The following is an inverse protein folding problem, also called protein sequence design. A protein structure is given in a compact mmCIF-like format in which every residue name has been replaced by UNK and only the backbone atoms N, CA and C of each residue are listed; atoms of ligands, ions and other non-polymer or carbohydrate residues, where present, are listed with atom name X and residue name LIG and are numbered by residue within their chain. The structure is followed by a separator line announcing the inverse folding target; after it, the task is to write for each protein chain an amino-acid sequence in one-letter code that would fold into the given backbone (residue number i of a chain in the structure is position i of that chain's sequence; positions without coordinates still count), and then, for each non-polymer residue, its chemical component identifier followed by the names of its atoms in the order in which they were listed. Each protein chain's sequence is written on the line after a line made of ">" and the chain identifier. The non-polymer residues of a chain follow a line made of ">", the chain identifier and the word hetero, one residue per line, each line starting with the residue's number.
data_IF_279007710270
#
_entry.id   IF_279007710270
#
_cell.length_a   1.000
_cell.length_b   1.000
_cell.length_c   1.000
_cell.angle_alpha   90.00
_cell.angle_beta   90.00
_cell.angle_gamma   90.00
#
_symmetry.space_group_name_H-M   'P 1'
#
loop_
_entity.id
_entity.type
_entity.pdbx_description
1 polymer ?
#
# COMPACT_ATOMS: atom_id res chain seq x y z
N UNK A 1 -13.85 -15.71 -6.48
CA UNK A 1 -13.84 -14.33 -5.71
C UNK A 1 -12.38 -13.92 -6.01
N UNK A 2 -12.33 -12.57 -5.62
CA UNK A 2 -11.52 -11.26 -6.21
C UNK A 2 -10.81 -11.81 -4.86
N UNK A 3 -9.30 -11.16 -5.28
CA UNK A 3 -8.14 -11.35 -4.33
C UNK A 3 -7.53 -10.15 -4.15
N UNK A 4 -7.59 -9.69 -2.99
CA UNK A 4 -6.87 -8.36 -2.30
C UNK A 4 -5.48 -9.27 -1.78
N UNK A 5 -4.29 -8.04 -2.80
CA UNK A 5 -2.86 -8.57 -2.04
C UNK A 5 -2.17 -6.74 -1.43
N UNK A 6 -1.90 -7.63 0.15
CA UNK A 6 -1.30 -6.57 0.83
C UNK A 6 0.44 -7.22 0.97
N UNK A 7 1.31 -5.80 0.23
CA UNK A 7 2.03 -5.75 0.62
C UNK A 7 2.65 -5.16 1.47
N UNK A 8 3.75 -5.74 2.33
CA UNK A 8 3.45 -4.79 4.04
C UNK A 8 3.35 -5.46 4.73
N UNK A 9 2.19 -6.35 5.02
CA UNK A 9 1.28 -7.09 5.65
C UNK A 9 1.98 -7.51 6.69
N UNK A 10 1.28 -6.34 8.10
CA UNK A 10 1.80 -6.51 9.47
C UNK A 10 0.93 -5.97 10.35
N UNK A 11 0.99 -5.89 11.62
CA UNK A 11 0.17 -5.04 12.52
C UNK A 11 -0.03 -3.98 12.32
N UNK A 12 -0.91 -2.93 12.62
CA UNK A 12 -1.25 -2.09 12.48
C UNK A 12 -2.46 -1.83 11.13
N UNK A 13 -1.43 -0.95 10.07
CA UNK A 13 -2.48 -0.07 9.04
C UNK A 13 -2.66 -1.58 7.95
N UNK A 14 -1.61 -2.59 7.65
CA UNK A 14 -1.85 -3.40 6.83
C UNK A 14 -2.98 -4.84 7.23
N UNK A 15 -2.63 -5.00 8.99
CA UNK A 15 -3.70 -5.92 9.26
C UNK A 15 -5.46 -5.15 9.22
N UNK A 16 -5.00 -3.72 9.62
CA UNK A 16 -6.99 -3.29 9.47
C UNK A 16 -7.28 -3.08 8.00
N UNK A 17 -5.80 -2.80 6.97
CA UNK A 17 -6.77 -3.00 5.66
C UNK A 17 -7.61 -4.18 5.48
N UNK A 18 -6.27 -5.31 5.87
CA UNK A 18 -6.86 -6.86 5.32
C UNK A 18 -8.33 -7.17 6.29
N UNK A 19 -8.52 -6.89 7.28
CA UNK A 19 -9.74 -7.06 7.96
C UNK A 19 -11.05 -6.36 6.95
N UNK A 20 -10.75 -5.14 6.65
CA UNK A 20 -11.58 -4.44 5.96
C UNK A 20 -12.39 -5.19 4.42
N UNK A 21 -11.09 -5.45 3.68
CA UNK A 21 -11.26 -6.00 2.45
C UNK A 21 -11.83 -7.77 2.53
N UNK A 22 -11.46 -8.08 3.65
CA UNK A 22 -12.13 -9.83 4.38
C UNK A 22 -13.38 -9.57 4.23
N UNK A 23 -14.06 -8.64 5.30
CA UNK A 23 -14.84 -8.02 5.29
C UNK A 23 -16.39 -8.35 4.14
N UNK A 24 -15.73 -7.74 3.20
CA UNK A 24 -16.36 -7.13 1.66
C UNK A 24 -16.07 -8.96 0.55
N UNK A 25 -15.68 -10.12 1.36
CA UNK A 25 -15.92 -10.92 0.45
C UNK A 25 -14.58 -11.56 -0.34
N UNK A 26 -13.20 -10.39 0.19
CA UNK A 26 -12.07 -10.93 -1.10
C UNK A 26 -11.22 -11.94 -0.27
N UNK A 27 -10.44 -13.15 -0.90
CA UNK A 27 -9.92 -13.62 -0.63
C UNK A 27 -8.14 -12.43 -0.69
N UNK A 28 -7.69 -12.58 1.18
CA UNK A 28 -6.54 -11.88 1.32
C UNK A 28 -5.46 -12.71 1.04
N UNK A 29 -4.44 -12.39 0.45
CA UNK A 29 -3.09 -12.51 0.30
C UNK A 29 -2.14 -11.69 1.07
N UNK A 30 -1.66 -11.95 1.71
CA UNK A 30 -0.36 -11.38 2.80
C UNK A 30 1.05 -11.45 2.87
N UNK A 31 1.39 -10.64 1.92
CA UNK A 31 2.75 -10.51 1.86
C UNK A 31 4.15 -9.45 2.90
N UNK A 32 4.57 -9.85 3.20
CA UNK A 32 5.82 -9.57 4.01
C UNK A 32 7.31 -10.62 4.26
N UNK A 33 8.27 -10.00 4.17
CA UNK A 33 9.17 -10.86 4.94
C UNK A 33 9.64 -11.92 6.07
N UNK A 34 8.60 -11.63 6.77
CA UNK A 34 8.79 -12.88 7.97
C UNK A 34 7.34 -13.40 7.95
N UNK A 35 7.64 -14.91 7.71
CA UNK A 35 6.74 -15.88 7.63
C UNK A 35 5.82 -16.17 8.83
N UNK A 36 6.83 -16.14 10.14
CA UNK A 36 5.78 -17.28 11.11
C UNK A 36 4.69 -15.46 11.58
N UNK A 37 5.06 -14.42 11.31
CA UNK A 37 4.02 -13.34 11.58
C UNK A 37 2.69 -13.11 10.96
N UNK A 38 3.33 -13.34 9.48
CA UNK A 38 1.90 -13.66 8.56
C UNK A 38 1.43 -14.66 8.60
N UNK A 39 2.16 -15.89 9.04
CA UNK A 39 1.07 -17.10 9.97
C UNK A 39 0.15 -16.66 10.87
N UNK A 40 0.64 -16.12 11.87
CA UNK A 40 -0.10 -15.74 13.07
C UNK A 40 -0.93 -14.58 12.38
N UNK A 41 -0.99 -13.48 11.51
CA UNK A 41 -1.93 -12.89 11.20
C UNK A 41 -2.98 -13.32 10.48
N UNK A 42 -2.63 -14.09 9.63
CA UNK A 42 -3.31 -15.03 8.99
C UNK A 42 -4.64 -15.55 9.78
N UNK A 43 -3.75 -16.50 10.76
CA UNK A 43 -4.62 -17.41 11.83
C UNK A 43 -5.74 -16.36 12.23
N UNK A 44 -5.41 -14.77 13.07
CA UNK A 44 -6.67 -13.66 13.16
C UNK A 44 -7.51 -13.61 12.01
N UNK A 45 -6.88 -13.41 11.20
CA UNK A 45 -8.17 -13.50 9.59
C UNK A 45 -9.26 -14.20 9.62
N UNK A 46 -8.68 -15.51 9.66
CA UNK A 46 -9.39 -17.01 9.42
C UNK A 46 -9.23 -17.46 7.77
N UNK A 47 -10.44 -18.18 7.42
CA UNK A 47 -10.26 -19.05 6.43
C UNK A 47 -10.29 -17.36 5.20
N UNK A 48 -10.19 -17.99 3.73
CA UNK A 48 -9.63 -17.24 2.97
C UNK A 48 -8.61 -16.46 2.86
N UNK A 49 -7.38 -16.71 3.65
CA UNK A 49 -6.56 -15.67 3.97
C UNK A 49 -5.22 -16.59 3.40
N UNK A 50 -4.16 -16.20 2.48
CA UNK A 50 -2.83 -17.14 2.05
C UNK A 50 -2.06 -16.08 2.31
N UNK A 51 -1.11 -16.47 2.74
CA UNK A 51 0.49 -15.49 3.25
C UNK A 51 1.47 -16.25 2.22
N UNK A 52 2.47 -15.27 2.03
CA UNK A 52 3.31 -15.10 0.81
C UNK A 52 4.68 -14.48 1.77
N UNK A 53 5.68 -15.26 1.62
CA UNK A 53 6.82 -14.71 2.13
C UNK A 53 7.76 -14.05 1.27
N UNK A 54 7.72 -12.74 1.28
CA UNK A 54 8.60 -11.83 -0.09
C UNK A 54 9.38 -10.60 0.45
N UNK A 55 10.17 -10.37 -0.01
CA UNK A 55 11.13 -9.05 0.04
C UNK A 55 10.44 -8.21 -0.99
N UNK A 56 9.70 -7.22 -1.23
CA UNK A 56 9.90 -6.16 -2.09
C UNK A 56 11.06 -5.41 -2.85
N UNK A 57 11.93 -5.63 -1.85
CA UNK A 57 13.35 -5.26 -2.64
C UNK A 57 13.94 -6.25 -4.15
N UNK A 58 13.40 -7.61 -3.65
CA UNK A 58 13.63 -8.57 -4.60
C UNK A 58 12.77 -8.93 -5.25
N UNK A 59 13.13 -7.90 -6.77
CA UNK A 59 12.17 -7.59 -8.05
C UNK A 59 11.97 -9.14 -8.57
N UNK A 60 12.35 -10.20 -8.78
CA UNK A 60 12.24 -11.57 -9.19
C UNK A 60 11.52 -12.59 -8.41
N UNK A 61 11.55 -12.64 -7.30
CA UNK A 61 10.65 -12.70 -6.59
C UNK A 61 9.35 -12.44 -6.02
N UNK A 62 9.35 -10.87 -6.01
CA UNK A 62 8.47 -10.28 -6.33
C UNK A 62 6.71 -10.46 -7.14
N UNK A 63 7.45 -10.48 -8.71
CA UNK A 63 6.84 -10.57 -9.83
C UNK A 63 6.13 -12.13 -9.66
N UNK A 64 7.33 -12.94 -9.48
CA UNK A 64 7.32 -14.28 -9.16
C UNK A 64 5.40 -14.75 -8.48
N UNK A 65 6.11 -13.63 -6.75
CA UNK A 65 5.14 -13.97 -6.03
C UNK A 65 3.91 -13.41 -6.72
N UNK A 66 3.59 -12.68 -7.03
CA UNK A 66 2.22 -11.76 -7.47
C UNK A 66 1.58 -12.95 -8.82
N UNK A 67 2.35 -13.04 -9.81
CA UNK A 67 2.24 -13.85 -10.44
C UNK A 67 1.13 -15.77 -9.65
N UNK A 68 1.99 -16.05 -8.84
CA UNK A 68 1.36 -17.25 -8.30
C UNK A 68 0.17 -17.03 -7.16
N UNK A 69 0.06 -15.88 -6.76
CA UNK A 69 -0.89 -15.77 -6.11
C UNK A 69 -2.30 -15.76 -7.00
N UNK A 70 -1.64 -14.40 -8.35
CA UNK A 70 -3.16 -14.75 -9.17
C UNK A 70 -3.42 -16.41 -9.93
N UNK A 71 -2.45 -17.00 -10.16
CA UNK A 71 -2.85 -18.33 -10.38
C UNK A 71 -3.55 -18.99 -9.74
N UNK A 72 -2.90 -18.91 -7.97
CA UNK A 72 -3.94 -19.64 -7.12
C UNK A 72 -5.28 -19.18 -6.82
N UNK A 73 -5.17 -18.07 -6.78
CA UNK A 73 -6.33 -17.43 -6.17
C UNK A 73 -7.03 -16.90 -7.05
N UNK A 74 -6.99 -16.77 -8.15
CA UNK A 74 -7.87 -15.69 -8.90
C UNK A 74 -7.45 -14.61 -9.17
N UNK A 75 -8.24 -13.56 -9.70
CA UNK A 75 -7.17 -11.90 -10.74
C UNK A 75 -7.28 -11.15 -9.48
N UNK A 76 -6.10 -10.31 -9.25
CA UNK A 76 -5.81 -9.48 -8.56
C UNK A 76 -6.78 -8.15 -8.89
N UNK A 77 -7.82 -7.97 -7.88
CA UNK A 77 -8.33 -6.99 -8.31
C UNK A 77 -8.51 -5.57 -7.06
N UNK A 78 -7.24 -5.94 -5.86
CA UNK A 78 -7.01 -4.80 -4.97
C UNK A 78 -5.29 -5.26 -4.92
N UNK A 79 -4.50 -4.28 -5.10
CA UNK A 79 -3.37 -4.22 -4.32
C UNK A 79 -2.98 -3.19 -3.21
N UNK A 80 -2.62 -3.28 -2.54
CA UNK A 80 -2.52 -2.73 -1.30
C UNK A 80 -0.46 -2.56 -0.91
N UNK A 81 -0.32 -1.31 -1.43
CA UNK A 81 1.37 -1.03 -1.42
C UNK A 81 1.84 -0.39 0.26
N UNK A 82 2.08 -1.06 1.34
CA UNK A 82 2.21 -0.76 2.90
C UNK A 82 3.80 -1.12 2.83
N UNK A 83 4.34 -1.61 2.43
CA UNK A 83 5.97 -1.96 2.58
C UNK A 83 6.14 -0.38 2.52
N UNK A 84 7.63 -0.31 3.65
CA UNK A 84 8.25 0.58 3.28
C UNK A 84 9.79 0.20 4.46
N UNK A 85 10.07 1.31 4.05
CA UNK A 85 12.14 0.81 4.71
C UNK A 85 12.17 2.50 5.16
N UNK A 86 12.48 2.21 6.66
CA UNK A 86 12.30 3.52 6.95
C UNK A 86 14.02 3.92 7.66
N UNK A 87 14.98 3.98 6.87
CA UNK A 87 16.55 3.51 7.28
C UNK A 87 16.38 5.78 7.97
N UNK A 88 17.13 5.67 9.33
CA UNK A 88 17.48 6.83 9.98
C UNK A 88 18.59 7.35 9.25
N UNK A 89 18.96 8.68 8.71
CA UNK A 89 20.27 9.63 8.77
C UNK A 89 20.06 10.82 7.87
N UNK A 90 20.55 11.79 8.22
CA UNK A 90 20.60 13.59 7.63
C UNK A 90 21.30 12.86 6.22
N UNK A 91 21.06 13.91 5.46
CA UNK A 91 20.91 13.80 4.32
C UNK A 91 22.88 13.95 3.54
N UNK A 92 23.34 14.70 4.26
CA UNK A 92 24.91 14.85 4.54
C UNK A 92 25.79 13.75 4.61
N UNK A 93 25.42 12.97 5.27
CA UNK A 93 26.26 11.88 5.96
C UNK A 93 25.66 10.04 5.94
N UNK A 94 24.13 10.45 5.38
CA UNK A 94 23.58 9.12 4.91
C UNK A 94 24.33 7.81 4.35
N UNK A 95 24.39 7.05 4.53
CA UNK A 95 25.08 6.05 3.42
C UNK A 95 23.91 5.69 2.23
N UNK A 96 25.09 5.52 1.28
CA UNK A 96 24.22 5.78 -0.01
C UNK A 96 23.68 4.39 -0.79
N UNK A 97 24.33 3.43 -0.12
CA UNK A 97 23.72 2.06 -0.30
C UNK A 97 22.69 1.72 0.56
N UNK A 98 22.74 2.05 1.53
CA UNK A 98 21.46 2.23 2.96
C UNK A 98 20.56 2.55 2.06
N UNK A 99 20.56 3.92 1.59
CA UNK A 99 19.88 5.17 0.95
C UNK A 99 19.13 4.08 -0.18
N UNK A 100 20.10 3.46 -1.43
CA UNK A 100 19.35 2.84 -2.24
C UNK A 100 18.81 1.73 -1.73
N UNK A 101 18.91 0.97 -1.06
CA UNK A 101 18.35 -0.03 -0.50
C UNK A 101 16.74 0.29 -0.22
N UNK A 102 16.65 1.03 0.59
CA UNK A 102 15.87 2.09 1.09
C UNK A 102 14.32 2.26 -0.46
N UNK A 103 15.27 2.67 -0.65
CA UNK A 103 14.44 3.37 -2.42
C UNK A 103 14.21 1.66 -3.44
N UNK A 104 14.72 0.42 -2.75
CA UNK A 104 14.54 -0.38 -3.92
C UNK A 104 13.24 -0.76 -2.88
N UNK A 105 13.27 -0.98 -1.26
CA UNK A 105 11.28 -0.48 -0.99
C UNK A 105 10.67 0.02 -1.15
N UNK A 106 10.89 1.46 -1.07
CA UNK A 106 10.33 2.77 -1.23
C UNK A 106 9.28 3.14 -2.80
N UNK A 107 10.27 2.85 -3.18
CA UNK A 107 9.67 3.06 -4.76
C UNK A 107 9.56 1.39 -5.98
N UNK A 108 10.83 1.39 -6.27
CA UNK A 108 10.88 0.22 -6.77
C UNK A 108 10.20 -1.02 -6.97
N UNK A 109 9.93 -1.51 -5.66
CA UNK A 109 9.02 -2.34 -5.45
C UNK A 109 7.80 -2.01 -5.91
N UNK A 110 7.07 -0.93 -5.37
CA UNK A 110 5.61 -0.54 -5.50
C UNK A 110 5.48 -0.06 -6.87
N UNK A 111 6.34 0.55 -7.74
CA UNK A 111 6.65 0.26 -9.15
C UNK A 111 6.12 -1.01 -10.12
N UNK A 112 7.26 -1.70 -9.66
CA UNK A 112 7.30 -3.63 -10.11
C UNK A 112 5.85 -4.03 -9.46
N UNK A 113 5.26 -3.77 -8.18
CA UNK A 113 4.32 -4.63 -7.93
C UNK A 113 3.03 -4.04 -9.01
N UNK A 114 2.69 -2.94 -9.01
CA UNK A 114 1.94 -1.99 -10.18
C UNK A 114 2.00 -2.51 -11.85
N UNK A 115 2.74 -2.40 -12.38
CA UNK A 115 3.55 -3.18 -13.55
C UNK A 115 2.96 -4.84 -13.55
N UNK A 116 3.14 -5.55 -12.71
CA UNK A 116 2.86 -6.89 -12.76
C UNK A 116 1.09 -7.33 -12.66
N UNK A 117 0.62 -5.88 -11.60
CA UNK A 117 -1.14 -6.44 -11.92
C UNK A 117 -1.85 -5.68 -12.62
N UNK A 118 -1.62 -4.28 -13.30
CA UNK A 118 -2.21 -3.19 -14.29
C UNK A 118 -2.59 -3.68 -15.55
N UNK A 119 -1.60 -4.57 -16.18
CA UNK A 119 -2.19 -5.00 -17.32
C UNK A 119 -3.47 -5.94 -17.44
N UNK A 120 -3.85 -6.90 -16.23
CA UNK A 120 -5.13 -7.64 -16.04
C UNK A 120 -5.88 -6.42 -16.03
N UNK A 121 -5.92 -5.58 -14.91
CA UNK A 121 -6.70 -4.78 -14.31
C UNK A 121 -7.29 -4.23 -15.35
N UNK A 122 -6.30 -3.44 -16.34
CA UNK A 122 -6.78 -2.29 -17.29
C UNK A 122 -7.39 -3.51 -18.64
N UNK A 123 -7.01 -4.77 -18.65
CA UNK A 123 -8.15 -5.60 -19.72
C UNK A 123 -9.51 -5.99 -19.49
N UNK A 124 -9.65 -5.83 -18.29
CA UNK A 124 -11.10 -5.76 -17.23
C UNK A 124 -11.56 -4.36 -17.02
N UNK A 125 -11.09 -3.59 -17.46
CA UNK A 125 -11.01 -2.30 -16.92
C UNK A 125 -11.71 -2.08 -15.55
N UNK A 126 -11.15 -2.81 -13.95
CA UNK A 126 -11.71 -3.16 -13.47
C UNK A 126 -10.40 -3.24 -12.10
N UNK A 127 -10.17 -2.46 -11.45
CA UNK A 127 -9.18 -2.93 -10.65
C UNK A 127 -8.64 -1.81 -9.49
N UNK A 128 -8.15 -1.89 -8.56
CA UNK A 128 -7.74 -0.88 -7.74
C UNK A 128 -6.64 -0.70 -6.82
N UNK A 129 -5.27 0.17 -7.06
CA UNK A 129 -3.89 -0.05 -6.51
C UNK A 129 -3.80 1.29 -5.32
N UNK A 130 -4.10 1.06 -4.33
CA UNK A 130 -3.55 1.94 -3.19
C UNK A 130 -2.44 1.75 -2.58
N UNK A 131 -1.71 2.72 -2.35
CA UNK A 131 -0.51 3.76 -1.63
C UNK A 131 -0.24 3.68 -0.37
N UNK A 132 0.33 3.36 0.74
CA UNK A 132 0.11 3.74 2.32
C UNK A 132 1.39 5.14 1.96
N UNK A 133 0.85 6.41 1.95
CA UNK A 133 1.66 7.88 1.81
C UNK A 133 2.11 7.70 3.38
N UNK A 134 2.92 9.16 3.45
CA UNK A 134 2.97 9.87 5.14
C UNK A 134 3.48 11.05 4.51
N UNK A 135 3.15 11.86 5.46
CA UNK A 135 3.31 13.15 5.90
C UNK A 135 4.83 13.70 5.53
N UNK A 136 5.83 12.86 5.60
CA UNK A 136 7.04 13.20 5.46
C UNK A 136 7.48 13.42 3.28
N UNK A 137 6.43 13.07 2.82
CA UNK A 137 6.03 13.50 1.55
C UNK A 137 5.66 15.01 1.10
N UNK A 138 5.10 15.37 2.47
CA UNK A 138 4.62 16.78 2.19
C UNK A 138 5.77 17.92 3.15
N UNK A 139 6.15 17.16 4.12
CA UNK A 139 6.94 18.09 5.00
C UNK A 139 7.84 16.70 5.44
N UNK A 140 9.39 17.20 4.93
CA UNK A 140 10.21 16.33 5.01
C UNK A 140 11.33 16.71 6.19
N UNK A 141 11.55 15.60 6.67
CA UNK A 141 12.03 15.43 8.20
C UNK A 141 13.79 15.14 7.91
N UNK A 142 14.88 16.46 8.23
CA UNK A 142 16.23 15.63 7.94
C UNK A 142 17.28 14.32 8.87
N UNK A 143 16.11 13.67 9.81
CA UNK A 143 16.92 12.93 10.28
C UNK A 143 16.49 11.23 9.41
N UNK A 144 15.35 11.87 8.74
CA UNK A 144 14.38 10.84 7.94
C UNK A 144 14.22 10.93 6.28
N UNK A 145 16.01 11.14 6.26
CA UNK A 145 16.01 11.57 4.79
C UNK A 145 15.19 10.53 3.50
N UNK A 146 15.65 9.23 3.29
CA UNK A 146 15.41 8.43 3.25
C UNK A 146 13.55 8.08 3.25
N UNK A 147 13.28 8.25 4.30
CA UNK A 147 11.87 7.99 4.38
C UNK A 147 11.33 9.20 3.28
N UNK A 148 11.92 10.17 3.73
CA UNK A 148 11.22 11.10 3.29
C UNK A 148 11.15 11.48 1.98
N UNK A 149 12.50 11.11 1.04
CA UNK A 149 13.17 11.11 -0.57
C UNK A 149 11.92 9.73 -0.90
N UNK A 150 11.31 8.82 -0.04
CA UNK A 150 10.68 7.71 -0.73
C UNK A 150 9.48 7.75 -0.32
N UNK A 151 8.52 8.81 0.31
CA UNK A 151 7.17 9.20 0.02
C UNK A 151 6.58 10.32 -0.65
N UNK A 152 7.91 11.03 -0.91
CA UNK A 152 7.59 12.13 -1.89
C UNK A 152 7.38 11.54 -2.72
N UNK A 153 8.58 10.72 -3.88
CA UNK A 153 8.67 9.76 -4.80
C UNK A 153 7.86 8.88 -4.81
N UNK A 154 7.02 8.13 -3.71
CA UNK A 154 5.76 7.19 -3.98
C UNK A 154 4.69 7.96 -4.35
N UNK A 155 4.57 8.96 -3.50
CA UNK A 155 2.99 10.57 -3.65
C UNK A 155 3.31 10.79 -5.26
N UNK A 156 4.13 10.45 -5.49
CA UNK A 156 4.54 11.08 -7.48
C UNK A 156 4.48 10.06 -8.51
N UNK A 157 5.02 8.87 -7.77
CA UNK A 157 4.18 7.53 -8.24
C UNK A 157 2.77 7.35 -8.67
N UNK A 158 2.42 7.35 -7.69
CA UNK A 158 0.74 7.63 -7.04
C UNK A 158 -0.02 8.18 -8.39
N UNK A 159 0.50 9.63 -8.22
CA UNK A 159 -0.74 10.79 -8.78
C UNK A 159 0.19 10.24 -10.43
N UNK A 160 0.79 10.15 -11.23
CA UNK A 160 1.11 9.24 -12.42
C UNK A 160 0.23 8.30 -12.74
N UNK A 161 0.67 6.94 -11.65
CA UNK A 161 -0.36 6.39 -12.25
C UNK A 161 -1.79 6.30 -11.95
N UNK A 162 -2.14 7.18 -11.22
CA UNK A 162 -3.64 7.79 -11.31
C UNK A 162 -4.12 8.69 -12.80
N UNK A 163 -3.20 9.18 -13.16
CA UNK A 163 -3.48 10.14 -14.57
C UNK A 163 -3.70 9.24 -15.94
N UNK A 164 -2.61 8.05 -15.47
CA UNK A 164 -2.65 6.82 -16.69
C UNK A 164 -3.57 6.01 -16.36
N UNK A 165 -3.89 5.56 -15.52
CA UNK A 165 -4.89 4.31 -15.16
C UNK A 165 -6.36 4.48 -14.81
N UNK A 166 -6.53 5.88 -14.98
CA UNK A 166 -7.77 5.97 -14.50
C UNK A 166 -9.10 6.14 -15.53
N UNK A 167 -8.43 6.60 -16.67
CA UNK A 167 -9.04 6.35 -17.88
C UNK A 167 -9.14 4.98 -18.40
N UNK A 168 -8.39 3.86 -17.66
CA UNK A 168 -9.14 2.18 -18.03
C UNK A 168 -9.42 1.50 -16.99
N UNK A 169 -10.07 2.83 -16.36
CA UNK A 169 -10.95 1.99 -15.16
C UNK A 169 -10.61 1.63 -14.12
N UNK A 170 -9.09 1.60 -13.88
CA UNK A 170 -8.15 1.02 -12.44
C UNK A 170 -7.90 2.28 -11.83
N UNK A 171 -8.27 2.57 -11.07
CA UNK A 171 -8.17 3.34 -9.33
C UNK A 171 -6.86 3.13 -8.53
N UNK A 172 -5.99 4.46 -9.25
CA UNK A 172 -4.21 4.03 -8.77
C UNK A 172 -4.54 5.28 -7.67
N UNK A 173 -4.27 5.21 -6.24
CA UNK A 173 -4.38 6.45 -5.20
C UNK A 173 -3.30 6.50 -4.07
N UNK A 174 -2.96 7.19 -3.26
CA UNK A 174 -2.74 7.25 -2.10
C UNK A 174 -3.17 7.41 -0.41
N UNK A 175 -2.96 6.96 0.21
CA UNK A 175 -3.42 7.41 1.86
C UNK A 175 -2.68 8.29 2.35
N UNK A 176 -2.28 9.65 2.56
CA UNK A 176 -1.09 10.15 2.66
C UNK A 176 -1.43 10.42 4.77
N UNK A 177 -0.87 9.54 5.20
CA UNK A 177 -0.92 9.37 6.68
C UNK A 177 -0.07 10.73 7.24
N UNK A 178 -0.90 11.98 7.86
CA UNK A 178 0.35 12.85 8.92
C UNK A 178 0.20 12.60 9.87
N UNK A 179 0.94 11.37 10.26
CA UNK A 179 0.79 11.54 11.71
C UNK A 179 1.36 10.23 12.36
N UNK A 180 1.59 9.81 13.51
CA UNK A 180 2.01 8.35 14.13
C UNK A 180 0.61 7.64 14.45
N UNK A 181 0.96 6.80 13.63
CA UNK A 181 -0.17 5.24 13.56
C UNK A 181 -0.10 4.74 15.02
N UNK A 182 -1.10 5.02 15.70
CA UNK A 182 -0.80 4.00 17.20
C UNK A 182 -2.54 3.98 17.42
N UNK A 183 -2.53 2.80 17.82
CA UNK A 183 -4.04 2.01 18.26
C UNK A 183 -4.80 3.28 19.54
N UNK A 184 -5.70 3.72 19.67
CA UNK A 184 -6.63 4.38 20.78
C UNK A 184 -6.44 5.76 20.43
N UNK A 185 -5.62 6.07 19.47
CA UNK A 185 -5.79 8.06 18.56
C UNK A 185 -6.47 7.80 17.32
N UNK A 186 -6.36 9.12 17.30
CA UNK A 186 -7.01 9.89 15.43
C UNK A 186 -6.02 8.85 14.65
N UNK A 187 -4.60 8.71 14.97
CA UNK A 187 -4.40 7.79 13.56
C UNK A 187 -4.16 5.89 14.25
N UNK A 188 -5.40 5.58 14.47
CA UNK A 188 -5.62 4.33 14.57
C UNK A 188 -5.79 3.99 13.13
N UNK A 189 -5.08 2.94 13.04
CA UNK A 189 -4.80 1.50 12.05
C UNK A 189 -6.25 1.74 11.47
N UNK A 190 -7.38 0.94 12.11
CA UNK A 190 -8.48 0.87 11.72
C UNK A 190 -9.12 2.46 11.00
N UNK A 191 -9.08 3.57 11.61
CA UNK A 191 -9.38 4.41 10.88
C UNK A 191 -8.85 5.23 9.28
N UNK A 192 -7.55 4.90 9.79
CA UNK A 192 -6.81 4.94 8.44
C UNK A 192 -7.09 3.79 7.26
N UNK A 193 -7.56 2.44 7.53
CA UNK A 193 -8.29 1.46 6.68
C UNK A 193 -9.36 1.79 5.96
N UNK A 194 -10.08 2.39 6.77
CA UNK A 194 -11.50 3.07 6.33
C UNK A 194 -11.07 4.26 4.96
N UNK A 195 -9.98 4.97 5.11
CA UNK A 195 -9.71 6.02 4.02
C UNK A 195 -8.92 5.33 2.56
N UNK A 196 -8.65 3.58 2.80
CA UNK A 196 -8.33 2.54 1.94
C UNK A 196 -9.66 2.60 1.53
N UNK A 197 -10.45 2.03 1.57
CA UNK A 197 -11.86 1.34 1.67
C UNK A 197 -13.19 2.72 1.07
N UNK A 198 -13.05 3.82 1.45
CA UNK A 198 -13.77 5.33 1.13
C UNK A 198 -12.85 5.79 -0.68
N UNK A 199 -11.48 5.38 -0.88
CA UNK A 199 -11.14 5.54 -2.47
C UNK A 199 -11.18 4.10 -3.09
N UNK A 200 -11.32 2.66 -2.70
CA UNK A 200 -11.72 1.78 -3.17
C UNK A 200 -13.12 1.45 -3.69
N UNK A 201 -14.02 2.63 -2.91
CA UNK A 201 -15.49 2.42 -3.35
C UNK A 201 -16.03 3.37 -4.60
N UNK A 202 -15.19 4.35 -4.58
CA UNK A 202 -15.30 6.03 -5.51
C UNK A 202 -15.62 4.92 -6.96
N UNK A 203 -16.68 5.63 -7.72
CA UNK A 203 -17.05 4.93 -8.88
C UNK A 203 -16.10 5.30 -10.10
N UNK A 204 -16.46 4.95 -11.04
CA UNK A 204 -15.51 4.83 -12.40
C UNK A 204 -15.83 6.71 -13.06
N UNK A 205 -14.98 7.33 -12.62
CA UNK A 205 -15.23 8.90 -13.78
C UNK A 205 -15.00 9.72 -12.21
N UNK A 206 -15.21 9.26 -10.84
CA UNK A 206 -14.44 9.93 -9.53
C UNK A 206 -13.57 9.81 -8.90
N UNK A 207 -12.80 9.31 -9.43
CA UNK A 207 -11.71 8.42 -8.83
C UNK A 207 -10.62 10.13 -8.01
N UNK A 208 -10.76 9.64 -6.88
CA UNK A 208 -9.52 10.76 -6.68
C UNK A 208 -8.04 10.06 -6.08
N UNK A 209 -7.22 10.68 -6.26
CA UNK A 209 -5.79 10.84 -6.67
C UNK A 209 -4.82 9.98 -5.13
N UNK A 210 -5.33 10.58 -4.04
CA UNK A 210 -5.20 10.69 -2.72
C UNK A 210 -6.48 10.98 -1.35
N UNK A 211 -6.26 10.93 -0.54
CA UNK A 211 -6.80 11.36 0.91
C UNK A 211 -5.62 11.29 1.73
N UNK A 212 -5.07 12.80 2.16
CA UNK A 212 -4.72 13.36 2.80
C UNK A 212 -5.44 13.10 4.58
N UNK A 213 -4.97 11.83 5.16
CA UNK A 213 -5.43 11.94 6.89
C UNK A 213 -4.67 11.93 7.64
N UNK A 214 -5.18 13.56 7.81
CA UNK A 214 -4.48 14.01 9.21
C UNK A 214 -5.31 14.01 10.38
N UNK A 215 -5.98 12.96 10.99
CA UNK A 215 -6.65 12.28 12.13
C UNK A 215 -7.67 13.04 12.43
N UNK A 216 -8.61 13.91 11.61
CA UNK A 216 -9.44 14.72 11.47
C UNK A 216 -10.49 14.08 10.92
N UNK A 217 -11.83 13.84 11.80
CA UNK A 217 -13.14 12.94 11.30
C UNK A 217 -13.42 14.36 9.88
N UNK A 218 -14.22 13.64 8.78
CA UNK A 218 -14.92 14.70 7.88
C UNK A 218 -15.67 15.55 7.94
N UNK A 219 -16.06 15.55 9.52
CA UNK A 219 -17.23 16.79 9.85
C UNK A 219 -16.19 18.20 10.28
N UNK A 220 -15.26 17.93 10.62
CA UNK A 220 -14.29 18.73 11.29
C UNK A 220 -13.47 19.88 10.22
N UNK A 221 -13.76 19.50 8.70
CA UNK A 221 -13.34 20.24 7.72
C UNK A 221 -14.16 21.04 7.11
N UNK A 222 -15.54 21.78 7.88
CA UNK A 222 -15.97 22.49 7.24
C UNK A 222 -16.36 23.81 8.34
N UNK A 223 -15.01 23.90 8.73
CA UNK A 223 -15.15 25.49 9.23
C UNK A 223 -14.23 26.41 8.43
#
# INVERSE_FOLDING_TARGET
>A
MATCVILGAGKGIGQSVAKEFKSRGYHIALCARNKEKLIELARQLGDDTSTWPVDVADSNNLKQTLTDIASNHGDIEVLIYNAYSAEPGKGSTLDVDKFNQSMQVNLSGALLSTQAVAPAMMAKEKGTILFTGGGFALQPFHNQTALSVGKAGLRALSMCLHQELARKGVHAATVTVCGIVKEGTAFAPDLIAKRFIALHDQPKGAFEAEITFTGKSDSDTSQ
#
